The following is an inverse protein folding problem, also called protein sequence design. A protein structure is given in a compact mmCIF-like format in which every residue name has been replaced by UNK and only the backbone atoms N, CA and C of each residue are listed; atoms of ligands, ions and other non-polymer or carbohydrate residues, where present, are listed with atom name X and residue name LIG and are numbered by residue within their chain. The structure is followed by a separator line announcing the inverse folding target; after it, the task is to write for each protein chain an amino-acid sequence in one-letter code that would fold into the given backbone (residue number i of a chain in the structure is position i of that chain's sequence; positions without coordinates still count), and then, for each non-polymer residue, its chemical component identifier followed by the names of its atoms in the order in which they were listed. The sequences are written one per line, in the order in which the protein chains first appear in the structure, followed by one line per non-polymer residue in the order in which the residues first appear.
data_IF_306630606493
#
_entry.id   IF_306630606493
#
_cell.length_a   1.000
_cell.length_b   1.000
_cell.length_c   1.000
_cell.angle_alpha   90.00
_cell.angle_beta   90.00
_cell.angle_gamma   90.00
#
_symmetry.space_group_name_H-M   'P 1'
#
loop_
_entity.id
_entity.type
_entity.pdbx_description
1 polymer ?
#
# COMPACT_ATOMS: atom_id res chain seq x y z
N UNK A 1 50.92 -40.88 2.02
CA UNK A 1 49.81 -41.37 1.82
C UNK A 1 48.82 -39.86 2.59
N UNK A 2 48.33 -38.65 2.17
CA UNK A 2 48.07 -37.78 2.90
C UNK A 2 46.29 -37.96 2.56
N UNK A 3 45.57 -38.18 3.47
CA UNK A 3 43.60 -38.28 3.98
C UNK A 3 43.56 -37.06 3.36
N UNK A 4 42.52 -36.24 2.46
CA UNK A 4 42.20 -35.35 2.26
C UNK A 4 41.11 -35.14 3.20
N UNK A 5 40.51 -33.60 2.87
CA UNK A 5 39.38 -33.30 3.87
C UNK A 5 38.13 -33.82 3.44
N UNK A 6 37.09 -35.13 4.51
CA UNK A 6 35.93 -35.57 4.09
C UNK A 6 35.01 -33.90 4.19
N UNK A 7 34.81 -33.54 2.81
CA UNK A 7 33.47 -32.55 2.77
C UNK A 7 32.47 -33.26 3.19
N UNK A 8 31.74 -33.02 4.69
CA UNK A 8 30.19 -33.30 5.31
C UNK A 8 29.50 -32.24 4.18
N UNK A 9 28.36 -33.04 3.34
CA UNK A 9 27.57 -32.09 2.82
C UNK A 9 26.81 -32.07 4.14
N UNK A 10 26.05 -30.56 4.68
CA UNK A 10 25.11 -30.32 5.25
C UNK A 10 24.37 -30.86 4.23
N UNK A 11 23.12 -31.66 4.89
CA UNK A 11 22.12 -31.20 4.33
C UNK A 11 21.33 -30.43 5.15
N UNK A 12 20.74 -29.47 3.38
CA UNK A 12 19.89 -28.56 3.72
C UNK A 12 18.98 -28.83 4.57
N UNK A 13 18.09 -29.13 5.88
CA UNK A 13 17.07 -29.80 6.49
C UNK A 13 15.62 -28.96 5.85
N UNK A 14 15.13 -30.15 5.30
CA UNK A 14 13.75 -29.90 4.31
C UNK A 14 12.82 -29.02 5.13
N UNK A 15 12.96 -27.40 4.81
CA UNK A 15 11.92 -26.79 5.39
C UNK A 15 10.72 -27.60 5.94
N UNK A 16 10.37 -27.39 7.21
CA UNK A 16 9.43 -28.24 7.96
C UNK A 16 8.07 -27.28 7.42
N UNK A 17 7.53 -27.86 7.02
CA UNK A 17 6.02 -27.49 6.30
C UNK A 17 4.99 -27.13 7.37
N UNK A 18 5.25 -26.03 8.49
CA UNK A 18 4.60 -25.90 9.28
C UNK A 18 2.89 -26.09 8.85
N UNK A 19 2.82 -25.69 7.73
CA UNK A 19 1.55 -25.89 7.12
C UNK A 19 0.48 -24.37 7.20
N UNK A 20 -0.12 -24.16 6.52
CA UNK A 20 -1.35 -22.73 6.65
C UNK A 20 -2.48 -23.40 7.53
N UNK A 21 -2.94 -22.12 8.29
CA UNK A 21 -4.39 -22.21 9.19
C UNK A 21 -5.33 -22.57 8.43
N UNK A 22 -5.63 -21.67 6.70
CA UNK A 22 -6.38 -22.51 5.67
C UNK A 22 -5.78 -22.74 4.49
N UNK A 23 -6.48 -22.94 3.56
CA UNK A 23 -6.24 -23.49 2.56
C UNK A 23 -5.46 -23.01 1.51
N UNK A 24 -4.96 -21.53 2.45
CA UNK A 24 -4.38 -20.92 1.48
C UNK A 24 -2.54 -21.01 1.83
N UNK A 25 -1.66 -21.00 0.65
CA UNK A 25 -0.14 -21.70 0.78
C UNK A 25 0.32 -20.54 0.38
N UNK A 26 -0.11 -19.59 -0.47
CA UNK A 26 0.56 -18.34 -0.73
C UNK A 26 -0.17 -17.26 -0.26
N UNK A 27 0.26 -16.14 0.35
CA UNK A 27 -0.30 -15.08 0.21
C UNK A 27 0.26 -14.07 -0.54
N UNK A 28 -0.22 -13.23 -1.18
CA UNK A 28 0.85 -11.79 -1.94
C UNK A 28 -0.41 -11.09 -1.56
N UNK A 29 0.64 -9.31 -1.20
CA UNK A 29 0.15 -8.26 -1.17
C UNK A 29 0.74 -7.40 -2.21
N UNK A 30 -0.80 -7.13 -3.22
CA UNK A 30 -0.02 -6.07 -4.23
C UNK A 30 -0.48 -4.52 -2.99
N UNK A 31 0.68 -4.03 -2.89
CA UNK A 31 0.95 -3.26 -2.60
C UNK A 31 0.93 -1.59 -3.61
N UNK A 32 -0.20 -0.37 -3.47
CA UNK A 32 -0.33 0.12 -4.49
C UNK A 32 -0.31 1.67 -4.24
N UNK A 33 -0.58 3.18 -4.82
CA UNK A 33 -0.78 4.21 -3.98
C UNK A 33 -1.15 4.48 -3.89
N UNK A 34 -1.69 5.92 -3.17
CA UNK A 34 -2.29 7.47 -2.74
C UNK A 34 -3.69 7.02 -3.17
N UNK A 35 -4.51 6.35 -2.81
CA UNK A 35 -6.11 6.00 -2.94
C UNK A 35 -6.85 5.58 -1.80
N UNK A 36 -8.01 7.02 -1.61
CA UNK A 36 -9.18 6.77 -1.03
C UNK A 36 -9.92 5.69 -1.30
N UNK A 37 -10.95 5.59 -0.74
CA UNK A 37 -11.76 4.63 -1.09
C UNK A 37 -12.93 5.21 -2.03
N UNK A 38 -13.25 6.57 -1.61
CA UNK A 38 -14.43 7.45 -2.32
C UNK A 38 -13.74 7.54 -3.96
N UNK A 39 -12.48 7.67 -3.91
CA UNK A 39 -11.75 8.33 -5.35
C UNK A 39 -12.37 7.33 -6.42
N UNK A 40 -12.05 5.56 -6.05
CA UNK A 40 -11.91 5.03 -6.74
C UNK A 40 -13.41 3.74 -6.85
N UNK A 41 -13.82 3.79 -5.73
CA UNK A 41 -15.38 3.01 -4.94
C UNK A 41 -16.77 3.48 -4.79
N UNK A 42 -16.40 5.23 -4.50
CA UNK A 42 -17.47 5.89 -4.22
C UNK A 42 -18.65 5.92 -4.79
N UNK A 43 -18.60 5.61 -6.34
CA UNK A 43 -19.90 5.60 -7.01
C UNK A 43 -20.05 3.99 -7.28
N UNK A 44 -19.66 2.65 -6.39
CA UNK A 44 -19.76 1.70 -7.07
C UNK A 44 -20.96 0.90 -7.33
N UNK A 45 -21.37 1.04 -5.72
CA UNK A 45 -22.51 0.82 -5.44
C UNK A 45 -22.89 -0.76 -4.96
N UNK A 46 -23.60 -1.60 -5.18
CA UNK A 46 -23.29 -3.07 -4.95
C UNK A 46 -23.84 -3.26 -3.45
N UNK A 47 -24.08 -2.00 -2.62
CA UNK A 47 -24.17 -1.76 -1.18
C UNK A 47 -22.90 -1.94 -0.42
N UNK A 48 -22.14 -1.23 -0.96
CA UNK A 48 -20.57 -0.21 -0.77
C UNK A 48 -20.95 0.98 0.04
N UNK A 49 -20.46 0.98 1.12
CA UNK A 49 -20.94 2.89 1.38
C UNK A 49 -19.69 3.87 0.74
N UNK A 50 -20.20 3.73 -0.12
CA UNK A 50 -19.84 4.97 -1.49
C UNK A 50 -20.55 6.36 -0.83
N UNK A 51 -20.13 7.01 -2.00
CA UNK A 51 -20.34 8.69 -1.64
C UNK A 51 -21.60 9.20 -1.63
N UNK A 52 -22.41 9.57 -0.35
CA UNK A 52 -23.83 9.55 -0.08
C UNK A 52 -24.26 11.16 -1.08
N UNK A 53 -25.39 11.17 -1.39
CA UNK A 53 -26.19 11.70 -2.59
C UNK A 53 -26.04 13.35 -1.31
N UNK A 54 -25.31 14.64 -2.51
CA UNK A 54 -25.53 15.84 -2.10
C UNK A 54 -24.59 16.14 -0.67
N UNK A 55 -23.38 15.11 -1.05
CA UNK A 55 -21.96 15.08 -0.31
C UNK A 55 -20.97 16.28 -1.44
N UNK A 56 -20.86 17.19 -0.65
CA UNK A 56 -19.76 18.39 -1.46
C UNK A 56 -18.73 19.30 -0.52
N UNK A 57 -17.76 19.61 -0.47
CA UNK A 57 -17.20 20.74 0.01
C UNK A 57 -16.80 21.91 -0.20
N UNK A 58 -16.51 22.64 0.45
CA UNK A 58 -16.38 24.09 0.76
C UNK A 58 -14.67 24.50 0.98
N UNK A 59 -14.15 25.51 0.86
CA UNK A 59 -12.79 26.09 1.05
C UNK A 59 -13.51 27.48 1.22
N UNK A 60 -13.22 28.26 2.69
CA UNK A 60 -12.65 29.38 3.09
C UNK A 60 -11.26 29.75 3.51
N UNK A 61 -11.17 31.05 2.78
CA UNK A 61 -9.79 31.74 3.35
C UNK A 61 -10.02 32.58 4.29
N UNK A 62 -11.12 32.77 5.59
CA UNK A 62 -11.36 33.52 6.25
C UNK A 62 -11.84 34.91 5.68
N UNK A 63 -11.87 34.93 4.45
CA UNK A 63 -12.93 36.41 3.75
C UNK A 63 -13.74 36.41 2.66
N UNK A 64 -13.65 34.84 2.53
CA UNK A 64 -14.48 34.78 0.98
C UNK A 64 -14.49 32.93 0.98
N UNK A 65 -15.62 32.53 0.66
CA UNK A 65 -15.81 31.25 0.82
C UNK A 65 -16.29 30.29 -0.92
N UNK A 66 -15.39 29.15 -0.98
CA UNK A 66 -15.55 28.81 -2.50
C UNK A 66 -16.37 27.83 -2.36
N UNK A 67 -17.21 26.82 -3.32
CA UNK A 67 -18.27 26.04 -3.23
C UNK A 67 -19.55 26.53 -2.93
N UNK A 68 -20.48 25.16 -2.68
CA UNK A 68 -20.20 23.95 -2.32
C UNK A 68 -20.09 23.02 -3.66
N UNK A 69 -18.44 22.49 -3.74
CA UNK A 69 -18.12 21.96 -5.18
C UNK A 69 -18.65 20.32 -4.70
N UNK A 70 -19.68 19.87 -5.48
CA UNK A 70 -19.90 18.40 -5.18
C UNK A 70 -18.92 17.37 -6.24
N UNK A 71 -18.88 16.34 -5.83
CA UNK A 71 -17.91 15.36 -5.82
C UNK A 71 -18.21 15.13 -7.65
N UNK A 72 -16.60 14.93 -8.75
CA UNK A 72 -16.91 15.37 -10.03
C UNK A 72 -16.04 13.64 -10.58
N UNK A 73 -16.72 13.01 -11.05
CA UNK A 73 -15.33 12.14 -12.19
C UNK A 73 -15.17 12.77 -13.30
N UNK A 74 -13.49 12.37 -13.14
CA UNK A 74 -12.76 12.38 -14.13
C UNK A 74 -12.61 11.46 -15.07
N UNK A 75 -12.68 11.54 -16.23
CA UNK A 75 -12.22 11.38 -17.21
C UNK A 75 -10.97 10.30 -17.81
N UNK A 76 -10.92 9.27 -17.97
CA UNK A 76 -9.79 8.29 -18.24
C UNK A 76 -8.99 8.08 -19.26
N UNK A 77 -9.56 9.13 -19.85
CA UNK A 77 -9.24 9.62 -21.29
C UNK A 77 -8.18 10.55 -21.16
N UNK A 78 -8.58 12.07 -20.88
CA UNK A 78 -8.40 13.35 -20.64
C UNK A 78 -7.49 13.83 -19.43
N UNK A 79 -8.20 12.95 -18.88
CA UNK A 79 -7.49 13.55 -17.10
C UNK A 79 -7.05 11.87 -16.17
N UNK A 80 -6.27 11.09 -17.00
CA UNK A 80 -5.69 9.56 -16.51
C UNK A 80 -4.09 10.22 -15.70
N UNK A 81 -4.09 11.39 -15.83
CA UNK A 81 -2.97 12.06 -14.27
C UNK A 81 -3.35 13.07 -13.88
N UNK A 82 -3.42 13.15 -12.49
CA UNK A 82 -3.88 14.04 -11.70
C UNK A 82 -2.22 14.83 -10.82
N UNK A 83 -2.91 15.58 -10.77
CA UNK A 83 -1.59 16.42 -9.42
C UNK A 83 -1.46 15.56 -8.48
N UNK A 84 -0.32 15.65 -7.74
CA UNK A 84 -0.09 15.02 -6.64
C UNK A 84 -0.87 15.82 -5.65
N UNK A 85 -1.75 15.68 -4.78
CA UNK A 85 -1.97 15.86 -3.29
C UNK A 85 -1.44 15.82 -2.60
N UNK A 86 -1.56 17.11 -1.36
CA UNK A 86 -0.56 17.12 -0.73
C UNK A 86 -1.11 16.00 0.61
N UNK A 87 -0.21 14.83 1.10
CA UNK A 87 -1.03 14.03 1.89
C UNK A 87 0.36 13.61 3.07
N UNK A 88 0.69 15.09 3.56
CA UNK A 88 2.06 14.86 4.58
C UNK A 88 0.92 14.66 5.77
N UNK A 89 1.96 13.87 7.04
CA UNK A 89 0.93 14.06 7.97
C UNK A 89 -0.18 14.89 8.70
N UNK A 90 0.84 16.40 8.78
CA UNK A 90 0.29 17.64 8.97
C UNK A 90 -1.36 18.13 7.85
N UNK A 91 -1.40 17.63 6.84
CA UNK A 91 -2.08 17.99 5.91
C UNK A 91 -3.17 17.38 5.72
N UNK A 92 -2.80 15.77 6.07
CA UNK A 92 -3.88 14.80 6.25
C UNK A 92 -5.30 15.09 7.79
N UNK A 93 -4.29 15.59 8.54
CA UNK A 93 -4.98 15.76 10.27
C UNK A 93 -5.75 16.99 9.62
N UNK A 94 -5.12 17.90 8.74
CA UNK A 94 -6.07 19.18 8.61
C UNK A 94 -7.10 18.77 7.59
N UNK A 95 -7.30 17.88 6.94
CA UNK A 95 -8.14 17.22 6.08
C UNK A 95 -9.19 16.37 6.40
N UNK A 96 -8.75 15.54 7.57
CA UNK A 96 -10.00 15.38 8.58
C UNK A 96 -10.35 15.93 9.36
N UNK A 97 -10.41 16.86 9.88
CA UNK A 97 -10.94 18.19 11.06
C UNK A 97 -11.49 17.53 12.04
N UNK A 98 -10.77 17.11 12.77
CA UNK A 98 -11.68 16.03 13.89
C UNK A 98 -13.21 15.37 13.31
N UNK A 99 -12.64 14.27 12.49
CA UNK A 99 -13.88 13.44 11.63
C UNK A 99 -15.02 14.21 10.95
N UNK A 100 -14.84 15.68 10.70
CA UNK A 100 -15.68 16.77 10.32
C UNK A 100 -15.36 16.41 8.23
N UNK A 101 -14.27 15.40 7.98
CA UNK A 101 -13.95 15.25 6.48
C UNK A 101 -14.14 16.70 5.57
N UNK A 102 -14.09 17.33 6.24
CA UNK A 102 -14.33 18.74 5.53
C UNK A 102 -12.97 20.19 4.97
N UNK A 103 -11.90 19.60 5.40
CA UNK A 103 -10.98 20.63 4.90
C UNK A 103 -9.52 19.80 3.79
N UNK A 104 -10.22 18.87 2.78
CA UNK A 104 -9.64 18.53 1.98
C UNK A 104 -9.19 19.90 0.90
N UNK A 105 -9.67 20.49 0.97
CA UNK A 105 -9.44 21.90 0.04
C UNK A 105 -8.94 22.75 0.46
N UNK A 106 -8.40 22.93 2.08
CA UNK A 106 -7.63 24.07 2.67
C UNK A 106 -6.28 23.24 2.59
N UNK A 107 -6.02 21.96 2.85
CA UNK A 107 -4.75 21.18 2.84
C UNK A 107 -3.67 21.95 1.22
N UNK A 108 -4.46 22.24 0.39
CA UNK A 108 -3.62 22.39 -1.34
C UNK A 108 -3.09 23.68 -1.02
N UNK A 109 -1.63 23.66 -0.79
CA UNK A 109 -1.04 25.20 -0.67
C UNK A 109 -1.26 25.87 -1.98
N UNK A 110 -1.00 27.03 -1.80
CA UNK A 110 -0.75 27.80 -3.08
C UNK A 110 0.43 26.77 -3.45
N UNK A 111 0.71 27.26 -5.41
CA UNK A 111 1.75 26.81 -6.20
C UNK A 111 3.21 27.31 -5.71
N UNK A 112 3.51 27.28 -4.56
CA UNK A 112 4.87 27.27 -4.31
C UNK A 112 6.09 26.41 -4.07
N UNK A 113 5.63 24.73 -3.84
CA UNK A 113 6.79 24.13 -3.78
C UNK A 113 6.83 22.49 -4.81
N UNK A 114 7.71 23.12 -5.77
CA UNK A 114 8.16 22.39 -7.12
C UNK A 114 8.35 20.83 -6.42
N UNK A 115 7.69 19.94 -6.09
CA UNK A 115 7.45 18.65 -6.67
C UNK A 115 6.02 18.01 -7.55
N UNK A 116 5.42 18.72 -8.47
CA UNK A 116 4.21 18.60 -9.03
C UNK A 116 5.18 18.15 -10.63
N UNK A 117 5.77 17.35 -10.65
CA UNK A 117 6.53 16.63 -11.68
C UNK A 117 6.10 15.87 -12.55
N UNK A 118 5.09 15.97 -13.37
CA UNK A 118 4.68 15.69 -14.19
C UNK A 118 5.44 14.92 -14.95
N UNK A 119 6.18 13.45 -14.80
CA UNK A 119 7.43 13.22 -15.05
C UNK A 119 6.70 13.02 -16.98
N UNK A 120 7.41 13.60 -17.88
CA UNK A 120 7.26 13.70 -19.59
C UNK A 120 6.81 14.56 -20.02
N UNK A 121 5.77 15.78 -19.08
CA UNK A 121 5.51 17.22 -19.60
C UNK A 121 6.03 17.87 -19.44
N UNK A 122 6.11 19.21 -19.56
CA UNK A 122 7.03 20.72 -19.05
C UNK A 122 5.93 21.06 -17.76
N UNK A 123 6.71 21.57 -16.77
CA UNK A 123 6.09 21.23 -15.61
C UNK A 123 5.22 22.90 -15.47
N UNK A 124 4.33 22.75 -16.88
CA UNK A 124 3.15 23.84 -16.80
C UNK A 124 1.95 23.28 -16.07
N UNK A 125 2.31 23.91 -14.78
CA UNK A 125 0.67 24.18 -13.69
C UNK A 125 0.36 22.65 -13.46
N UNK A 126 0.33 21.70 -12.75
CA UNK A 126 -0.75 21.06 -11.99
C UNK A 126 -1.67 22.18 -11.60
N UNK A 127 -2.57 22.57 -12.07
CA UNK A 127 -3.61 23.11 -11.89
C UNK A 127 -4.17 22.70 -10.54
N UNK A 128 -3.84 22.81 -9.18
CA UNK A 128 -4.19 22.68 -8.04
C UNK A 128 -5.67 22.70 -7.56
N UNK A 129 -6.04 23.54 -8.84
CA UNK A 129 -7.83 23.97 -8.95
C UNK A 129 -7.74 24.68 -10.15
N UNK A 130 -8.16 23.76 -11.32
CA UNK A 130 -8.07 24.36 -12.66
C UNK A 130 -9.42 25.23 -12.72
N UNK A 131 -10.17 25.34 -11.61
CA UNK A 131 -10.78 26.56 -10.73
C UNK A 131 -11.70 26.88 -10.01
N UNK A 132 -10.88 27.23 -8.90
CA UNK A 132 -11.62 27.45 -7.61
C UNK A 132 -11.49 29.15 -8.33
N UNK A 133 -12.95 29.48 -8.93
CA UNK A 133 -13.30 30.73 -9.51
C UNK A 133 -14.07 30.70 -8.31
N UNK A 134 -14.46 32.13 -7.94
CA UNK A 134 -15.44 32.80 -7.55
C UNK A 134 -16.88 32.08 -7.06
N UNK A 135 -17.95 31.30 -6.33
CA UNK A 135 -19.05 31.78 -6.10
C UNK A 135 -20.37 31.70 -7.75
N UNK A 136 -20.25 30.79 -8.44
CA UNK A 136 -21.29 30.89 -9.14
C UNK A 136 -20.71 30.61 -10.46
N UNK A 137 -19.66 29.98 -11.19
CA UNK A 137 -18.77 29.79 -12.52
C UNK A 137 -18.41 28.58 -12.45
N UNK A 138 -19.27 27.36 -11.80
CA UNK A 138 -18.96 25.95 -12.55
C UNK A 138 -17.83 25.47 -12.50
N UNK A 139 -17.25 26.08 -11.21
CA UNK A 139 -15.78 25.14 -10.89
C UNK A 139 -15.76 23.55 -9.92
N UNK A 140 -14.92 22.89 -10.65
CA UNK A 140 -14.66 21.74 -9.87
C UNK A 140 -13.48 21.48 -9.00
N UNK A 141 -13.94 21.00 -7.82
CA UNK A 141 -12.95 20.76 -6.67
C UNK A 141 -12.00 19.52 -6.86
N UNK A 142 -10.55 19.47 -7.33
CA UNK A 142 -9.89 18.12 -7.49
C UNK A 142 -10.07 16.98 -6.19
N UNK A 143 -10.07 17.56 -4.88
CA UNK A 143 -9.75 16.72 -3.70
C UNK A 143 -10.79 15.87 -3.57
N UNK A 144 -11.82 15.87 -4.02
CA UNK A 144 -13.65 15.01 -4.03
C UNK A 144 -13.46 14.74 -5.85
N UNK A 145 -12.95 14.14 -6.38
CA UNK A 145 -13.47 13.67 -7.66
C UNK A 145 -12.71 12.76 -7.78
N UNK A 146 -13.78 11.62 -8.37
CA UNK A 146 -13.59 9.81 -8.40
C UNK A 146 -13.20 9.79 -9.79
N UNK A 147 -12.92 8.18 -9.99
CA UNK A 147 -13.00 7.59 -11.03
C UNK A 147 -14.32 6.45 -11.12
N UNK A 148 -14.43 6.17 -11.90
CA UNK A 148 -15.56 4.82 -12.25
C UNK A 148 -14.74 3.73 -13.05
N UNK A 149 -15.32 2.61 -13.00
CA UNK A 149 -15.11 1.39 -13.84
C UNK A 149 -15.83 0.80 -14.50
N UNK A 150 -17.23 1.71 -15.00
CA UNK A 150 -18.10 0.95 -15.38
C UNK A 150 -17.72 0.51 -17.04
N UNK A 151 -18.27 -0.74 -16.75
CA UNK A 151 -18.17 -1.56 -18.16
C UNK A 151 -18.20 -1.14 -19.43
N UNK A 152 -17.45 -0.95 -20.67
CA UNK A 152 -17.65 -0.58 -21.40
C UNK A 152 -17.16 0.90 -22.00
N UNK A 153 -18.00 1.90 -20.72
CA UNK A 153 -17.46 3.14 -20.67
C UNK A 153 -16.01 3.59 -20.84
N UNK A 154 -15.55 3.79 -22.28
CA UNK A 154 -14.21 4.51 -22.87
C UNK A 154 -13.61 5.20 -22.02
N UNK A 155 -14.60 5.98 -20.97
CA UNK A 155 -13.67 7.04 -20.25
C UNK A 155 -13.72 6.57 -18.53
N UNK A 156 -13.74 5.05 -18.75
CA UNK A 156 -13.76 4.56 -17.15
C UNK A 156 -12.59 3.90 -16.51
N UNK A 157 -11.63 4.29 -16.42
CA UNK A 157 -10.45 3.83 -16.43
C UNK A 157 -10.43 2.40 -15.11
N UNK A 158 -11.11 2.44 -14.36
CA UNK A 158 -11.13 1.23 -13.33
C UNK A 158 -11.99 -0.23 -13.85
N UNK A 159 -11.94 -0.44 -14.58
CA UNK A 159 -12.50 -1.49 -15.54
C UNK A 159 -12.26 -2.82 -14.28
N UNK A 160 -11.24 -3.10 -14.49
CA UNK A 160 -10.45 -4.41 -13.78
C UNK A 160 -10.93 -4.37 -12.31
N UNK A 161 -10.53 -2.90 -11.77
CA UNK A 161 -10.89 -2.75 -9.97
C UNK A 161 -12.13 -2.72 -10.12
N UNK A 162 -13.22 -2.64 -11.19
CA UNK A 162 -14.90 -2.84 -10.74
C UNK A 162 -15.07 -4.25 -10.71
N UNK A 163 -14.82 -4.81 -12.07
CA UNK A 163 -14.73 -6.42 -12.65
C UNK A 163 -14.37 -6.92 -11.15
N UNK A 164 -13.39 -6.69 -10.74
CA UNK A 164 -12.47 -7.91 -9.57
C UNK A 164 -13.27 -7.47 -8.36
N UNK A 165 -13.79 -6.36 -8.25
CA UNK A 165 -15.00 -6.56 -6.93
C UNK A 165 -16.28 -6.91 -7.17
N UNK A 166 -16.87 -7.30 -8.24
CA UNK A 166 -17.79 -7.98 -8.81
C UNK A 166 -18.11 -8.90 -8.55
N UNK A 167 -16.63 -10.16 -8.64
CA UNK A 167 -16.14 -11.29 -8.87
C UNK A 167 -15.87 -11.58 -7.47
N UNK A 168 -15.06 -10.96 -6.52
CA UNK A 168 -14.34 -11.38 -5.31
C UNK A 168 -14.86 -10.28 -4.15
N UNK A 169 -14.01 -10.31 -3.18
CA UNK A 169 -14.58 -9.58 -1.60
C UNK A 169 -13.95 -8.05 -1.86
N UNK A 170 -14.89 -7.25 -1.93
CA UNK A 170 -14.07 -5.40 -1.41
C UNK A 170 -15.04 -5.04 0.17
N UNK A 171 -13.37 -4.74 0.79
CA UNK A 171 -13.73 -3.41 1.37
C UNK A 171 -13.88 -2.52 1.67
N UNK A 172 -14.89 -2.28 2.00
CA UNK A 172 -15.34 -0.67 2.30
C UNK A 172 -15.26 0.00 3.50
N UNK A 173 -14.77 -0.50 4.64
CA UNK A 173 -14.72 -0.38 5.63
C UNK A 173 -12.62 -0.16 6.24
N UNK A 174 -11.92 -0.62 5.39
CA UNK A 174 -10.69 -0.19 6.02
C UNK A 174 -9.88 1.12 5.95
N UNK A 175 -9.15 0.96 6.81
CA UNK A 175 -8.44 2.46 6.88
C UNK A 175 -6.67 1.89 6.86
N UNK A 176 -6.29 3.56 6.72
CA UNK A 176 -4.84 3.73 7.14
C UNK A 176 -4.58 3.30 8.58
N UNK A 177 -3.26 2.74 8.68
CA UNK A 177 -3.16 2.26 10.20
C UNK A 177 -2.07 3.41 10.95
N UNK A 178 -1.82 4.51 9.93
CA UNK A 178 -1.38 6.00 10.38
C UNK A 178 -1.40 7.24 9.58
N UNK A 179 -1.32 7.96 9.87
CA UNK A 179 -1.56 9.27 9.58
C UNK A 179 0.08 9.41 8.85
N UNK A 180 -0.01 10.05 7.69
CA UNK A 180 1.09 10.52 6.93
C UNK A 180 1.82 10.07 5.76
N UNK A 181 2.77 10.10 4.97
CA UNK A 181 2.78 9.76 3.77
C UNK A 181 3.19 8.66 3.37
N UNK A 182 3.95 7.80 2.15
CA UNK A 182 3.58 6.13 2.03
C UNK A 182 4.89 5.39 2.75
N UNK A 183 5.90 6.47 3.61
CA UNK A 183 7.36 5.72 3.79
C UNK A 183 6.03 5.12 5.48
N UNK A 184 5.60 5.77 6.03
CA UNK A 184 5.20 5.28 7.49
C UNK A 184 3.82 4.03 6.55
N UNK A 185 3.15 4.44 5.81
CA UNK A 185 2.26 3.83 5.18
C UNK A 185 2.59 2.19 4.80
N UNK A 186 3.69 2.08 4.10
CA UNK A 186 4.78 1.38 3.71
C UNK A 186 5.11 0.06 4.88
N UNK A 187 5.83 0.94 5.96
CA UNK A 187 6.00 0.68 7.02
C UNK A 187 4.85 -0.23 7.98
N UNK A 188 3.74 0.22 8.69
CA UNK A 188 2.91 -0.38 8.81
C UNK A 188 2.02 -1.83 7.91
N UNK A 189 2.21 -1.66 6.44
CA UNK A 189 1.62 -2.75 5.99
C UNK A 189 2.80 -4.45 5.87
N UNK A 190 3.49 -4.31 6.81
CA UNK A 190 4.92 -5.26 7.42
C UNK A 190 5.19 -5.24 8.62
N UNK A 191 4.75 -4.27 9.56
CA UNK A 191 5.16 -4.12 10.66
C UNK A 191 4.53 -3.43 11.99
N UNK A 192 3.16 -3.06 11.63
CA UNK A 192 2.19 -2.66 12.22
C UNK A 192 2.54 -1.73 13.26
N UNK A 193 3.73 -0.64 12.79
CA UNK A 193 4.19 0.14 13.32
C UNK A 193 5.02 1.27 12.41
N UNK A 194 5.27 2.41 12.97
CA UNK A 194 6.10 3.07 11.57
C UNK A 194 7.31 3.81 12.45
N UNK A 195 8.53 4.26 11.96
CA UNK A 195 10.05 4.60 12.76
C UNK A 195 9.88 6.26 11.92
N UNK A 196 9.00 7.00 11.08
CA UNK A 196 9.51 7.86 10.11
C UNK A 196 7.84 8.51 10.12
N UNK A 197 8.37 9.88 9.91
CA UNK A 197 6.85 10.85 9.60
C UNK A 197 7.06 11.57 8.64
N UNK A 198 8.00 11.26 7.33
CA UNK A 198 7.81 11.98 6.18
C UNK A 198 8.47 10.25 5.15
N UNK A 199 8.84 10.81 4.17
CA UNK A 199 9.55 9.63 2.94
C UNK A 199 11.09 9.72 3.33
N UNK A 200 11.67 9.52 4.11
CA UNK A 200 13.44 9.48 4.29
C UNK A 200 13.59 8.37 3.56
N UNK A 201 14.80 8.34 2.58
CA UNK A 201 15.73 7.38 2.28
C UNK A 201 15.66 6.30 3.44
N UNK A 202 16.16 5.29 2.90
CA UNK A 202 16.99 4.46 4.07
C UNK A 202 18.49 4.51 3.81
N UNK A 203 19.22 5.10 5.04
CA UNK A 203 20.90 5.69 4.75
C UNK A 203 21.52 3.87 4.64
N UNK A 204 22.07 4.33 3.25
CA UNK A 204 22.79 3.35 2.87
C UNK A 204 22.37 2.56 1.40
N UNK A 205 21.33 2.67 1.12
CA UNK A 205 20.50 2.00 0.26
C UNK A 205 20.86 3.40 -1.27
N UNK A 206 21.57 2.72 -2.23
CA UNK A 206 22.41 2.49 -3.39
C UNK A 206 21.45 3.62 -4.26
N UNK A 207 20.09 3.21 -4.28
CA UNK A 207 18.90 3.93 -5.18
C UNK A 207 18.31 5.12 -4.47
N UNK A 208 18.43 5.82 -3.92
CA UNK A 208 17.82 7.12 -3.36
C UNK A 208 17.36 7.90 -3.94
N UNK A 209 15.89 8.35 -3.82
CA UNK A 209 15.08 9.39 -4.64
C UNK A 209 14.88 10.25 -3.90
N UNK A 210 15.09 10.80 -2.42
CA UNK A 210 14.59 11.70 -1.72
C UNK A 210 15.97 12.17 -0.92
N UNK A 211 15.85 13.46 0.07
CA UNK A 211 17.22 13.87 0.06
C UNK A 211 17.24 13.85 1.48
N UNK A 212 15.87 13.46 2.36
CA UNK A 212 16.27 13.09 3.76
C UNK A 212 16.45 11.55 3.97
N UNK A 213 16.98 11.35 4.96
CA UNK A 213 17.68 9.90 4.72
C UNK A 213 17.15 9.33 6.60
N UNK A 214 16.91 8.02 7.06
CA UNK A 214 17.38 7.42 8.42
C UNK A 214 17.63 6.42 8.14
N UNK A 215 18.84 5.72 9.39
CA UNK A 215 18.86 4.42 9.39
C UNK A 215 17.89 3.37 9.54
N UNK A 216 18.39 2.14 9.12
CA UNK A 216 17.59 1.02 9.20
C UNK A 216 17.68 0.70 11.03
N UNK A 217 16.45 0.51 11.57
CA UNK A 217 16.26 -0.23 12.81
C UNK A 217 15.95 -1.10 13.17
N UNK A 218 16.27 -1.50 14.24
CA UNK A 218 16.03 -2.79 15.18
C UNK A 218 13.91 -2.72 15.36
N UNK A 219 13.57 -3.20 14.84
CA UNK A 219 12.00 -2.79 14.63
C UNK A 219 11.31 -4.26 14.31
N UNK A 220 10.92 -5.12 15.16
CA UNK A 220 10.01 -6.11 14.50
C UNK A 220 9.30 -6.12 13.40
N UNK A 221 9.48 -6.88 12.01
CA UNK A 221 8.60 -7.06 11.00
C UNK A 221 8.21 -8.28 10.55
N UNK A 222 7.41 -8.66 9.81
CA UNK A 222 6.82 -9.41 9.27
C UNK A 222 7.78 -10.61 8.35
N UNK A 223 8.66 -10.11 7.85
CA UNK A 223 10.21 -10.87 7.09
C UNK A 223 10.81 -11.46 8.06
N UNK A 224 10.93 -10.75 9.04
CA UNK A 224 11.93 -11.39 10.14
C UNK A 224 11.37 -12.00 10.63
N UNK A 225 9.80 -12.26 11.05
CA UNK A 225 9.28 -13.09 11.88
C UNK A 225 9.46 -14.35 10.48
N UNK A 226 9.36 -14.29 9.59
CA UNK A 226 8.91 -15.30 8.55
C UNK A 226 10.25 -16.22 7.95
N UNK A 227 11.34 -15.14 8.41
CA UNK A 227 12.59 -16.03 8.13
C UNK A 227 13.04 -16.73 9.78
N UNK A 228 12.52 -16.11 10.94
CA UNK A 228 13.04 -17.05 12.08
C UNK A 228 11.93 -18.32 12.21
N UNK A 229 10.76 -18.45 11.64
CA UNK A 229 10.07 -18.89 11.40
C UNK A 229 10.25 -20.70 9.87
N UNK A 230 11.14 -20.19 9.24
CA UNK A 230 10.98 -20.79 7.98
C UNK A 230 10.23 -20.80 6.95
N UNK A 231 9.50 -20.65 7.29
CA UNK A 231 8.60 -19.49 6.07
C UNK A 231 9.20 -19.01 4.97
N UNK A 232 9.12 -19.35 4.08
CA UNK A 232 9.94 -18.29 2.65
C UNK A 232 9.10 -17.08 2.21
N UNK A 233 9.17 -16.02 1.82
CA UNK A 233 9.03 -14.38 1.67
C UNK A 233 9.92 -13.78 0.88
N UNK A 234 9.51 -12.79 0.25
CA UNK A 234 10.01 -11.93 -0.66
C UNK A 234 9.38 -10.53 -0.81
N UNK A 235 10.21 -9.65 -1.26
CA UNK A 235 9.31 -8.32 -1.82
C UNK A 235 9.82 -8.28 -2.90
N UNK A 236 9.15 -7.72 -3.89
CA UNK A 236 9.09 -7.69 -5.50
C UNK A 236 9.24 -6.24 -5.78
N UNK A 237 9.84 -5.73 -6.45
CA UNK A 237 9.26 -3.92 -6.89
C UNK A 237 9.88 -3.92 -7.93
N UNK A 238 9.42 -3.26 -8.95
CA UNK A 238 9.60 -2.54 -10.24
C UNK A 238 10.78 -1.64 -10.01
N UNK A 239 11.62 -2.45 -11.05
CA UNK A 239 13.09 -1.65 -11.32
C UNK A 239 13.59 -1.85 -10.04
N UNK A 240 14.23 -2.82 -9.24
CA UNK A 240 14.56 -2.61 -8.32
C UNK A 240 16.11 -3.71 -8.31
N UNK A 241 15.98 -4.67 -9.41
CA UNK A 241 17.45 -5.13 -10.33
C UNK A 241 18.36 -4.00 -11.26
N UNK A 242 17.54 -2.29 -11.58
CA UNK A 242 18.38 -1.71 -12.23
C UNK A 242 18.38 -0.73 -11.93
N UNK A 243 17.72 -0.31 -10.56
CA UNK A 243 18.66 0.96 -9.59
C UNK A 243 18.36 2.10 -10.27
N UNK A 244 17.67 2.27 -10.66
CA UNK A 244 17.65 3.86 -11.85
C UNK A 244 16.39 4.93 -11.02
N UNK A 245 16.57 5.46 -9.93
CA UNK A 245 16.11 5.96 -9.37
C UNK A 245 14.88 7.60 -10.22
N UNK A 246 15.21 7.59 -11.23
CA UNK A 246 14.74 9.03 -12.06
C UNK A 246 13.99 8.17 -13.20
N UNK A 247 13.99 6.91 -13.66
CA UNK A 247 13.42 6.43 -14.77
C UNK A 247 11.73 6.23 -14.27
N UNK A 248 11.04 6.60 -15.71
CA UNK A 248 9.98 6.26 -15.15
C UNK A 248 9.12 5.03 -15.42
N UNK A 249 10.10 3.90 -15.32
CA UNK A 249 9.60 2.79 -14.88
C UNK A 249 10.75 2.14 -13.41
N UNK A 250 11.25 3.18 -12.86
CA UNK A 250 12.45 3.12 -11.52
C UNK A 250 11.84 2.48 -10.27
N UNK A 251 12.77 2.03 -9.29
CA UNK A 251 12.34 1.68 -8.32
C UNK A 251 12.35 3.02 -7.35
N UNK A 252 11.65 3.05 -6.05
CA UNK A 252 11.22 3.79 -5.01
C UNK A 252 11.87 3.09 -3.94
N UNK A 253 13.05 3.56 -3.01
CA UNK A 253 13.26 3.29 -2.34
C UNK A 253 13.07 3.53 -0.89
N UNK A 254 11.65 4.44 -0.97
CA UNK A 254 11.28 4.97 -0.04
C UNK A 254 9.75 4.32 0.23
N UNK A 255 9.28 3.35 -1.15
CA UNK A 255 8.70 2.34 -0.86
C UNK A 255 8.72 0.80 -0.36
N UNK A 256 10.14 0.71 -0.26
CA UNK A 256 10.72 -0.77 0.32
C UNK A 256 10.66 -0.74 1.62
N UNK A 257 9.44 -1.33 2.42
CA UNK A 257 9.69 -1.09 3.49
C UNK A 257 10.52 -1.69 4.66
N UNK A 258 11.32 -3.15 3.77
CA UNK A 258 12.09 -3.48 4.45
C UNK A 258 13.07 -3.22 4.63
N UNK A 259 13.96 -2.33 4.04
CA UNK A 259 15.03 -1.07 3.57
C UNK A 259 15.26 -0.78 5.14
N UNK A 260 14.01 -0.19 6.09
CA UNK A 260 13.87 0.74 6.90
C UNK A 260 13.94 -0.37 8.20
N UNK A 261 14.55 -1.74 8.51
CA UNK A 261 14.42 -2.69 9.20
C UNK A 261 16.20 -3.22 9.08
N UNK A 262 17.10 -3.21 10.24
CA UNK A 262 18.52 -3.71 10.27
C UNK A 262 18.39 -4.97 10.00
N UNK A 263 17.31 -6.08 10.51
CA UNK A 263 16.88 -7.18 9.90
C UNK A 263 16.81 -7.95 8.69
N UNK A 264 16.32 -6.76 7.97
CA UNK A 264 15.76 -7.39 6.26
C UNK A 264 16.12 -6.05 5.18
N UNK A 265 17.09 -5.32 6.03
CA UNK A 265 17.52 -4.20 4.81
C UNK A 265 18.80 -4.83 3.68
N UNK A 266 18.46 -4.76 2.70
CA UNK A 266 19.07 -5.48 1.50
C UNK A 266 19.26 -3.81 0.71
N UNK A 267 20.40 -2.67 0.79
CA UNK A 267 20.35 -1.93 0.43
C UNK A 267 21.60 -1.62 -0.52
N UNK A 268 22.40 -2.90 -0.68
CA UNK A 268 23.38 -2.62 -1.52
C UNK A 268 22.52 -3.28 -3.45
N UNK A 269 21.24 -3.51 -2.62
CA UNK A 269 20.42 -4.31 -4.24
C UNK A 269 21.66 -5.54 -4.83
N UNK A 270 21.72 -6.31 -3.67
CA UNK A 270 22.95 -7.66 -4.02
C UNK A 270 22.76 -8.82 -4.85
N UNK A 271 21.27 -8.68 -5.03
CA UNK A 271 20.71 -9.89 -5.69
C UNK A 271 19.03 -10.17 -6.20
N UNK A 272 19.29 -9.65 -7.49
CA UNK A 272 17.87 -9.79 -7.61
C UNK A 272 17.06 -11.30 -7.71
N UNK A 273 18.21 -12.21 -8.03
CA UNK A 273 17.87 -13.82 -7.83
C UNK A 273 18.99 -14.38 -7.89
N UNK A 274 18.99 -15.20 -7.03
CA UNK A 274 20.51 -15.88 -6.70
C UNK A 274 19.75 -17.54 -6.27
N UNK A 275 19.95 -18.18 -7.69
CA UNK A 275 19.03 -19.95 -7.85
C UNK A 275 19.48 -20.70 -6.51
N UNK A 276 20.68 -20.23 -6.42
CA UNK A 276 21.77 -21.35 -5.33
C UNK A 276 21.04 -20.78 -3.85
N UNK A 277 19.91 -19.84 -4.00
CA UNK A 277 19.77 -19.22 -2.32
C UNK A 277 18.59 -19.87 -1.67
N UNK A 278 18.62 -20.32 -0.20
CA UNK A 278 17.37 -20.85 0.61
C UNK A 278 17.09 -19.83 1.13
N UNK A 279 15.36 -20.04 1.20
CA UNK A 279 15.29 -19.07 2.30
C UNK A 279 15.12 -20.18 3.60
N UNK A 280 15.01 -19.40 4.76
CA UNK A 280 15.39 -17.88 5.23
C UNK A 280 16.47 -17.47 4.88
N UNK A 281 16.78 -16.44 4.20
CA UNK A 281 18.40 -15.39 4.19
C UNK A 281 18.13 -14.09 4.34
N UNK A 282 18.57 -13.89 5.43
CA UNK A 282 18.41 -12.14 6.15
C UNK A 282 18.69 -11.67 4.98
N UNK A 283 18.63 -10.46 4.58
CA UNK A 283 19.40 -9.65 3.63
C UNK A 283 19.69 -9.88 1.87
N UNK A 284 18.56 -10.68 1.55
CA UNK A 284 18.39 -11.43 -0.03
C UNK A 284 17.08 -11.81 0.20
N UNK A 285 15.85 -10.92 0.50
CA UNK A 285 14.32 -11.00 0.24
C UNK A 285 13.72 -10.11 -0.80
N UNK A 286 14.32 -8.98 -0.82
CA UNK A 286 13.98 -7.93 -1.80
C UNK A 286 14.62 -8.53 -3.46
N UNK A 287 13.72 -8.44 -4.31
CA UNK A 287 14.38 -8.88 -6.01
C UNK A 287 13.02 -7.82 -6.67
N UNK A 288 13.67 -7.90 -7.89
CA UNK A 288 13.08 -7.35 -8.99
C UNK A 288 11.71 -8.21 -9.39
N UNK A 289 10.89 -7.56 -9.77
CA UNK A 289 9.47 -7.68 -10.06
C UNK A 289 9.57 -8.80 -10.92
N UNK A 290 10.49 -8.88 -11.80
CA UNK A 290 10.65 -10.05 -13.22
C UNK A 290 10.91 -11.10 -12.63
N UNK A 291 11.32 -11.39 -11.03
CA UNK A 291 11.87 -12.54 -10.34
C UNK A 291 10.44 -13.15 -10.28
N UNK A 292 9.68 -12.32 -9.52
CA UNK A 292 7.79 -12.83 -9.34
C UNK A 292 7.36 -12.77 -10.73
N UNK A 293 7.18 -12.24 -11.53
CA UNK A 293 6.66 -12.73 -13.19
C UNK A 293 7.47 -13.93 -13.79
N UNK A 294 8.35 -13.89 -13.16
CA UNK A 294 9.08 -15.60 -14.05
C UNK A 294 8.51 -17.00 -12.95
N UNK A 295 9.13 -16.97 -11.83
CA UNK A 295 7.67 -17.44 -11.01
C UNK A 295 6.81 -18.11 -11.62
N UNK A 296 5.48 -16.81 -11.83
CA UNK A 296 4.25 -17.20 -11.89
C UNK A 296 4.14 -17.63 -13.58
N UNK A 297 5.00 -17.60 -14.36
CA UNK A 297 5.27 -17.94 -15.81
C UNK A 297 5.70 -19.31 -15.94
N UNK A 298 6.75 -19.85 -14.87
CA UNK A 298 7.65 -20.87 -14.83
C UNK A 298 8.77 -20.85 -15.68
N UNK A 299 9.10 -19.63 -15.71
CA UNK A 299 9.90 -19.25 -16.78
C UNK A 299 11.49 -18.81 -16.17
N UNK A 300 12.73 -19.66 -16.82
CA UNK A 300 13.94 -20.10 -15.62
C UNK A 300 14.50 -18.69 -16.21
N UNK A 301 15.23 -17.95 -14.83
CA UNK A 301 16.48 -17.04 -14.89
C UNK A 301 17.66 -17.96 -14.26
N UNK A 302 18.60 -17.39 -15.65
CA UNK A 302 19.69 -18.18 -15.02
C UNK A 302 19.82 -20.01 -15.16
N UNK A 303 19.10 -20.05 -15.62
CA UNK A 303 18.63 -21.78 -16.01
C UNK A 303 18.04 -22.57 -14.83
N UNK A 304 17.35 -21.64 -13.66
CA UNK A 304 16.49 -21.81 -12.81
C UNK A 304 15.08 -21.56 -12.75
N UNK A 305 13.88 -22.06 -12.53
CA UNK A 305 12.55 -21.26 -11.88
C UNK A 305 12.48 -20.94 -10.87
N UNK A 306 12.25 -19.72 -10.78
CA UNK A 306 11.82 -19.12 -8.84
C UNK A 306 10.49 -20.08 -8.91
N UNK A 307 10.73 -20.34 -7.70
CA UNK A 307 9.36 -20.27 -6.99
C UNK A 307 8.09 -19.44 -6.36
N UNK A 308 7.28 -19.35 -6.42
CA UNK A 308 6.47 -18.14 -5.49
C UNK A 308 6.74 -18.79 -4.01
N UNK A 309 6.96 -18.05 -3.08
CA UNK A 309 7.35 -17.87 -1.21
C UNK A 309 5.55 -17.93 -1.08
N UNK A 310 5.73 -18.25 0.03
CA UNK A 310 4.38 -18.35 1.26
C UNK A 310 3.85 -17.32 0.97
N UNK A 311 4.76 -16.34 0.82
CA UNK A 311 4.45 -14.47 1.62
C UNK A 311 5.36 -13.99 0.69
N UNK A 312 4.51 -13.45 -0.46
CA UNK A 312 4.80 -12.04 -1.62
C UNK A 312 4.48 -10.76 -0.84
N UNK A 313 4.85 -9.65 -1.05
CA UNK A 313 4.57 -8.29 -0.88
C UNK A 313 5.35 -7.76 -2.17
N UNK A 314 4.09 -7.22 -2.90
CA UNK A 314 4.51 -6.43 -4.97
C UNK A 314 4.19 -5.95 -4.74
N UNK A 315 5.38 -4.65 -5.33
CA UNK A 315 5.17 -2.91 -5.98
C UNK A 315 4.97 -2.97 -7.39
N UNK A 316 3.97 -2.29 -7.83
CA UNK A 316 4.46 -1.42 -9.23
C UNK A 316 5.39 -1.10 -9.16
N UNK A 317 6.35 -1.28 -10.35
CA UNK A 317 7.04 0.24 -10.97
C UNK A 317 6.26 1.81 -10.70
N UNK A 318 6.80 2.49 -10.55
CA UNK A 318 6.62 3.96 -10.55
C UNK A 318 5.39 4.22 -11.38
N UNK A 319 5.79 3.80 -12.83
CA UNK A 319 4.69 4.41 -13.79
C UNK A 319 3.09 3.29 -13.58
N UNK A 320 2.76 2.39 -13.10
CA UNK A 320 1.89 1.49 -12.83
C UNK A 320 1.37 1.47 -11.57
N UNK A 321 2.02 2.41 -10.35
CA UNK A 321 1.84 1.95 -9.19
C UNK A 321 0.18 2.88 -8.88
N UNK A 322 0.03 3.52 -9.54
CA UNK A 322 -1.06 4.51 -9.33
C UNK A 322 -1.15 5.84 -8.59
N UNK A 323 -0.23 6.20 -8.62
CA UNK A 323 0.71 7.48 -7.76
C UNK A 323 0.45 8.57 -8.51
N UNK A 324 -0.29 9.57 -8.14
CA UNK A 324 -0.87 11.14 -8.98
C UNK A 324 0.54 11.73 -9.01
N UNK A 325 0.42 12.49 -10.36
CA UNK A 325 2.33 13.12 -10.66
C UNK A 325 2.69 12.24 -11.48
N UNK A 326 3.41 10.83 -11.30
CA UNK A 326 3.78 10.38 -12.46
C UNK A 326 2.90 8.82 -12.58
N UNK A 327 2.15 8.50 -12.23
CA UNK A 327 1.32 6.69 -12.80
C UNK A 327 0.01 8.08 -12.83
N UNK A 328 -1.49 6.92 -13.09
CA UNK A 328 -2.08 6.80 -13.29
C UNK A 328 -3.33 5.82 -12.90
N UNK A 329 -4.56 6.09 -12.99
CA UNK A 329 -5.51 5.02 -12.74
C UNK A 329 -5.51 3.62 -13.74
N UNK A 330 -5.15 4.32 -14.89
CA UNK A 330 -6.03 3.68 -16.09
C UNK A 330 -4.51 2.34 -16.48
N UNK A 331 -3.32 3.20 -16.09
CA UNK A 331 -1.98 2.00 -16.01
C UNK A 331 -1.98 1.27 -15.04
N UNK A 332 -2.35 1.61 -13.77
CA UNK A 332 -2.35 1.26 -12.66
C UNK A 332 -3.84 0.04 -12.91
N UNK A 333 -4.66 0.01 -12.93
CA UNK A 333 -5.83 -0.67 -13.50
C UNK A 333 -5.59 -2.23 -14.65
N UNK A 334 -4.31 -1.81 -15.63
CA UNK A 334 -4.02 -2.59 -16.78
C UNK A 334 -3.33 -3.33 -16.30
N UNK A 335 -2.08 -2.64 -15.12
CA UNK A 335 -1.11 -3.66 -14.62
C UNK A 335 -2.03 -4.55 -13.65
N UNK A 336 -3.04 -4.37 -12.33
CA UNK A 336 -3.68 -4.95 -11.16
C UNK A 336 -4.38 -6.53 -12.59
N UNK A 337 -5.16 -5.93 -13.52
CA UNK A 337 -5.78 -6.75 -14.71
C UNK A 337 -5.04 -7.65 -15.28
N UNK A 338 -3.79 -7.77 -15.53
CA UNK A 338 -2.83 -8.50 -16.51
C UNK A 338 -2.40 -9.35 -15.14
N UNK A 339 -1.57 -8.53 -13.76
CA UNK A 339 -0.96 -9.55 -12.25
C UNK A 339 -1.75 -10.32 -12.37
N UNK A 340 -3.38 -10.53 -11.94
CA UNK A 340 -4.41 -11.30 -12.19
C UNK A 340 -4.32 -12.17 -13.11
N UNK A 341 -4.51 -11.86 -14.02
CA UNK A 341 -4.70 -12.58 -15.49
C UNK A 341 -3.53 -13.80 -15.33
N UNK A 342 -2.11 -13.67 -15.33
CA UNK A 342 -0.93 -14.27 -15.06
C UNK A 342 -1.10 -15.03 -13.74
N UNK A 343 -1.65 -14.59 -12.53
CA UNK A 343 -1.53 -15.10 -11.56
C UNK A 343 -2.90 -16.58 -11.80
N UNK A 344 -3.73 -16.31 -12.37
CA UNK A 344 -5.22 -17.12 -12.37
C UNK A 344 -3.96 -18.34 -13.67
N UNK A 345 -3.72 -18.14 -14.59
CA UNK A 345 -2.72 -18.94 -14.98
C UNK A 345 -2.02 -19.76 -14.49
N UNK A 346 -1.15 -19.09 -13.64
CA UNK A 346 -0.19 -19.98 -12.58
C UNK A 346 -0.29 -21.07 -11.90
N UNK A 347 0.41 -22.01 -12.21
CA UNK A 347 0.09 -23.06 -11.14
C UNK A 347 -0.64 -23.12 -9.65
N UNK A 348 -0.23 -21.78 -8.95
CA UNK A 348 -0.15 -21.28 -7.85
C UNK A 348 -1.83 -21.01 -7.38
N UNK A 349 -2.38 -20.58 -8.62
CA UNK A 349 -4.20 -20.09 -8.73
C UNK A 349 -4.34 -20.81 -7.35
N UNK A 350 -4.75 -22.09 -7.48
CA UNK A 350 -5.36 -23.30 -6.10
C UNK A 350 -5.33 -22.60 -4.94
N UNK A 351 -4.49 -21.99 -4.91
CA UNK A 351 -4.28 -22.38 -3.22
C UNK A 351 -3.44 -20.58 -2.90
N UNK A 352 -3.78 -19.73 -3.61
CA UNK A 352 -2.99 -18.03 -3.93
C UNK A 352 -4.29 -17.53 -2.94
N UNK A 353 -4.13 -16.46 -2.17
CA UNK A 353 -4.72 -14.93 -1.83
C UNK A 353 -3.57 -14.05 -2.56
N UNK A 354 -4.13 -12.95 -3.13
CA UNK A 354 -4.15 -11.98 -3.61
C UNK A 354 -5.03 -10.82 -2.62
N UNK A 355 -4.15 -9.75 -2.26
CA UNK A 355 -4.75 -9.05 -1.42
C UNK A 355 -4.11 -7.31 -2.11
N UNK A 356 -5.08 -6.77 -2.83
CA UNK A 356 -4.65 -5.30 -3.44
C UNK A 356 -5.10 -4.34 -2.18
N UNK A 357 -4.04 -4.16 -1.76
CA UNK A 357 -4.07 -2.67 -1.00
C UNK A 357 -3.22 -1.56 -1.09
N UNK A 358 -3.74 -0.51 -0.25
CA UNK A 358 -2.72 1.14 -0.66
C UNK A 358 -1.99 1.28 0.42
N UNK A 359 -0.82 2.15 0.21
CA UNK A 359 -0.50 2.70 1.61
C UNK A 359 -0.71 3.85 2.58
N UNK A 360 -1.65 4.61 1.39
CA UNK A 360 -2.30 5.68 2.58
C UNK A 360 -3.39 5.88 1.07
N UNK A 361 -3.85 7.27 1.40
CA UNK A 361 -5.20 7.92 0.51
C UNK A 361 -4.60 9.10 -0.23
N UNK A 362 -3.50 9.75 -0.81
CA UNK A 362 -3.11 10.73 -1.37
C UNK A 362 -3.48 11.67 -1.28
N UNK A 363 -3.81 12.26 -0.14
CA UNK A 363 -4.97 13.34 0.21
C UNK A 363 -6.74 13.47 -0.65
N UNK A 364 -6.71 12.33 -1.34
CA UNK A 364 -8.21 12.61 -1.75
C UNK A 364 -9.06 12.24 -1.06
N UNK A 365 -10.39 12.99 -0.65
CA UNK A 365 -11.24 13.04 0.03
C UNK A 365 -12.37 11.63 0.12
N UNK A 366 -12.48 11.52 1.10
CA UNK A 366 -13.61 10.36 1.80
C UNK A 366 -14.35 10.61 2.73
N UNK A 367 -15.85 10.48 2.65
CA UNK A 367 -16.40 11.10 3.58
C UNK A 367 -16.88 10.47 4.37
N UNK A 368 -16.14 9.35 4.58
CA UNK A 368 -16.10 8.51 5.89
C UNK A 368 -15.07 8.72 7.12
N UNK A 369 -15.51 9.42 8.12
CA UNK A 369 -14.72 9.60 8.94
C UNK A 369 -13.99 8.19 9.50
N UNK A 370 -12.30 8.22 10.12
CA UNK A 370 -11.43 7.40 10.39
C UNK A 370 -12.47 6.86 12.13
N UNK A 371 -12.25 5.82 12.57
CA UNK A 371 -13.02 5.12 13.60
C UNK A 371 -11.63 5.83 14.55
N UNK A 372 -12.42 6.32 15.63
CA UNK A 372 -11.60 6.32 17.11
C UNK A 372 -11.23 5.34 18.33
N UNK A 373 -10.09 4.58 17.99
CA UNK A 373 -9.82 3.61 18.59
C UNK A 373 -9.40 3.65 20.33
N UNK A 374 -9.20 4.82 20.75
CA UNK A 374 -9.25 5.18 22.01
C UNK A 374 -7.50 4.93 22.64
N UNK A 375 -7.20 4.96 23.79
CA UNK A 375 -6.12 4.55 24.05
C UNK A 375 -5.05 5.04 23.60
N UNK A 376 -3.82 4.26 23.02
CA UNK A 376 -2.71 4.37 22.30
C UNK A 376 -2.90 4.90 21.28
N UNK A 377 -4.50 4.63 20.70
CA UNK A 377 -4.48 4.59 18.98
C UNK A 377 -6.25 5.65 18.90
N UNK A 378 -5.74 6.47 19.85
CA UNK A 378 -6.64 7.45 19.77
C UNK A 378 -6.10 8.12 18.47
N UNK A 379 -6.61 8.54 17.59
CA UNK A 379 -6.68 9.44 16.56
C UNK A 379 -7.03 11.01 16.61
N UNK A 380 -7.16 12.18 16.00
CA UNK A 380 -7.53 13.61 15.54
C UNK A 380 -8.71 13.82 15.99
N UNK A 381 -9.61 12.22 15.73
CA UNK A 381 -11.33 12.37 16.06
C UNK A 381 -11.66 13.09 17.21
N UNK A 382 -11.18 12.39 17.81
CA UNK A 382 -11.59 12.75 19.50
C UNK A 382 -11.60 13.58 20.04
N UNK A 383 -10.38 14.45 19.48
CA UNK A 383 -9.91 15.79 19.58
C UNK A 383 -8.93 15.85 20.75
N UNK A 384 -8.28 14.45 21.00
CA UNK A 384 -7.33 14.33 21.72
C UNK A 384 -5.93 14.88 20.68
N UNK A 385 -5.00 15.89 21.13
CA UNK A 385 -3.56 16.43 20.38
C UNK A 385 -2.61 14.76 21.07
N UNK A 386 -2.72 13.68 20.18
CA UNK A 386 -2.02 12.54 20.71
C UNK A 386 -0.49 13.10 20.48
N UNK A 387 0.56 12.23 21.45
CA UNK A 387 1.64 12.52 20.85
C UNK A 387 2.89 13.31 21.03
N UNK A 388 2.77 13.95 22.43
CA UNK A 388 4.05 13.86 23.10
C UNK A 388 3.69 13.16 24.06
N UNK A 389 4.77 12.09 23.85
CA UNK A 389 5.40 11.27 24.92
C UNK A 389 5.26 9.78 24.35
N UNK A 390 4.67 9.00 23.52
CA UNK A 390 4.83 7.53 23.16
C UNK A 390 6.33 7.60 22.30
N UNK A 391 7.27 6.56 23.67
CA UNK A 391 8.30 6.24 23.31
C UNK A 391 8.08 4.94 22.86
N UNK A 392 8.49 4.58 21.85
CA UNK A 392 8.72 3.12 21.87
C UNK A 392 9.99 2.22 23.28
N UNK A 393 9.09 1.50 23.97
CA UNK A 393 9.94 1.22 25.06
C UNK A 393 11.45 0.52 24.72
N UNK A 394 12.00 0.76 24.68
CA UNK A 394 13.35 0.47 24.07
C UNK A 394 14.17 0.84 23.12
N UNK A 395 13.31 1.65 22.16
CA UNK A 395 13.52 2.32 20.47
C UNK A 395 14.15 3.72 21.15
N UNK A 396 15.43 4.18 20.87
CA UNK A 396 15.18 5.54 21.20
C UNK A 396 15.08 6.65 20.15
N UNK A 397 14.17 7.58 19.87
CA UNK A 397 14.17 8.16 18.96
C UNK A 397 12.63 8.02 18.09
N UNK A 398 11.82 6.53 18.14
CA UNK A 398 10.63 6.28 17.56
C UNK A 398 10.06 7.12 18.11
N UNK A 399 9.27 7.55 16.84
CA UNK A 399 8.10 8.60 17.29
C UNK A 399 7.05 7.89 17.16
N UNK A 400 5.71 7.96 18.11
CA UNK A 400 4.27 7.51 18.12
C UNK A 400 3.17 8.77 17.67
N UNK A 401 3.81 9.50 17.21
CA UNK A 401 3.18 11.22 16.74
C UNK A 401 2.24 10.44 16.11
N UNK A 402 2.21 9.74 14.80
CA UNK A 402 1.12 9.91 13.93
C UNK A 402 0.42 8.20 13.93
N UNK A 403 0.04 6.96 15.25
CA UNK A 403 -0.09 5.93 15.16
C UNK A 403 -1.78 6.84 15.47
N UNK A 404 -2.73 5.93 15.52
CA UNK A 404 -4.05 6.02 14.90
C UNK A 404 -4.78 5.96 13.64
N UNK A 405 -5.79 5.44 13.28
CA UNK A 405 -6.85 5.17 12.29
C UNK A 405 -6.29 6.57 11.54
N UNK A 406 -6.26 6.55 10.16
CA UNK A 406 -5.97 7.62 9.13
C UNK A 406 -7.07 7.50 7.87
N UNK A 407 -7.47 7.51 7.16
CA UNK A 407 -8.83 7.86 6.59
C UNK A 407 -8.79 6.49 5.55
N UNK A 408 -9.65 6.62 5.06
CA UNK A 408 -10.56 5.06 4.22
C UNK A 408 -9.98 5.06 3.08
N UNK A 409 -9.49 3.66 2.88
CA UNK A 409 -9.00 3.29 2.07
C UNK A 409 -9.44 1.84 1.27
N UNK A 410 -9.53 1.43 0.37
CA UNK A 410 -10.40 -0.06 -0.53
C UNK A 410 -9.34 -1.22 -0.79
N UNK A 411 -9.75 -2.21 -0.01
CA UNK A 411 -8.96 -3.45 -0.25
C UNK A 411 -9.80 -4.01 -1.21
N UNK A 412 -9.43 -4.94 -2.19
CA UNK A 412 -10.18 -6.24 -3.00
C UNK A 412 -9.12 -7.66 -2.30
N UNK A 413 -9.67 -8.04 -1.89
CA UNK A 413 -8.86 -10.00 -1.82
C UNK A 413 -9.79 -11.00 -2.53
N UNK A 414 -8.81 -11.22 -3.56
CA UNK A 414 -9.27 -12.03 -4.71
C UNK A 414 -8.28 -13.61 -4.74
N UNK A 415 -9.35 -14.48 -4.65
CA UNK A 415 -8.79 -15.66 -4.44
C UNK A 415 -9.81 -16.91 -5.09
N UNK A 416 -9.29 -18.09 -4.92
CA UNK A 416 -10.63 -19.08 -5.37
C UNK A 416 -11.57 -19.19 -4.05
N UNK A 417 -11.14 -18.84 -2.96
CA UNK A 417 -11.96 -18.87 -1.78
C UNK A 417 -12.17 -17.52 -1.23
N UNK A 418 -12.12 -16.65 -1.75
CA UNK A 418 -12.97 -15.31 -1.60
C UNK A 418 -14.75 -15.31 -1.87
N UNK A 419 -15.23 -14.60 -1.16
CA UNK A 419 -16.80 -14.75 -1.55
C UNK A 419 -17.27 -13.48 -2.77
N UNK A 420 -17.80 -14.28 -3.14
CA UNK A 420 -18.19 -13.49 -4.37
C UNK A 420 -18.77 -12.41 -4.59
N UNK A 421 -18.54 -11.31 -4.61
CA UNK A 421 -19.04 -10.16 -5.08
C UNK A 421 -19.64 -9.91 -3.84
N UNK A 422 -18.31 -9.99 -2.57
CA UNK A 422 -19.10 -9.27 -1.45
C UNK A 422 -18.82 -8.14 -0.91
N UNK A 423 -18.84 -7.35 -0.15
CA UNK A 423 -18.92 -6.35 0.01
C UNK A 423 -18.27 -6.50 2.03
N UNK A 424 -17.27 -6.35 2.16
CA UNK A 424 -17.19 -6.85 3.83
C UNK A 424 -17.20 -5.13 4.34
N UNK A 425 -17.76 -5.06 5.57
CA UNK A 425 -17.91 -4.32 6.66
C UNK A 425 -17.27 -4.32 7.92
N UNK A 426 -16.63 -5.21 7.61
CA UNK A 426 -15.76 -5.38 8.73
C UNK A 426 -14.40 -4.15 9.10
N UNK A 427 -14.61 -3.83 10.70
CA UNK A 427 -13.58 -2.47 10.42
C UNK A 427 -12.21 -3.23 10.56
N UNK A 428 -11.61 -2.86 9.61
CA UNK A 428 -10.44 -3.21 9.28
C UNK A 428 -9.51 -1.93 9.18
N UNK A 429 -7.55 -2.61 9.39
CA UNK A 429 -6.99 -1.70 9.14
C UNK A 429 -5.57 -1.80 7.96
N UNK A 430 -4.29 -1.08 8.03
CA UNK A 430 -3.28 -2.08 7.46
C UNK A 430 -3.16 -3.06 8.55
N UNK A 431 -2.99 -3.09 9.36
CA UNK A 431 -2.18 -3.66 10.54
C UNK A 431 -3.04 -5.05 10.38
N UNK A 432 -4.32 -5.38 10.12
CA UNK A 432 -5.01 -6.52 9.33
C UNK A 432 -4.69 -7.10 8.58
N UNK A 433 -4.00 -6.46 7.74
CA UNK A 433 -2.89 -7.55 7.09
C UNK A 433 -2.37 -8.19 7.42
N UNK A 434 -1.38 -7.44 7.86
CA UNK A 434 0.14 -7.79 9.34
C UNK A 434 -0.63 -9.15 10.17
N UNK A 435 -2.43 -9.48 10.73
CA UNK A 435 -2.55 -10.38 11.80
C UNK A 435 -3.29 -11.41 10.71
N UNK A 436 -3.27 -10.94 9.34
CA UNK A 436 -4.27 -11.81 8.40
C UNK A 436 -2.43 -13.57 8.03
N UNK A 437 -1.24 -12.38 7.65
CA UNK A 437 -0.25 -12.93 7.15
C UNK A 437 0.45 -13.93 8.41
N UNK A 438 0.12 -13.34 9.50
CA UNK A 438 0.46 -14.11 11.16
C UNK A 438 -0.13 -15.46 11.57
N UNK A 439 -1.83 -14.71 11.29
CA UNK A 439 -2.80 -15.67 11.05
C UNK A 439 -2.27 -17.39 10.62
N UNK A 440 -2.52 -16.49 9.00
CA UNK A 440 -2.49 -17.78 7.86
C UNK A 440 -1.02 -18.72 8.34
N UNK A 441 -0.36 -18.27 8.15
CA UNK A 441 1.18 -18.71 8.15
C UNK A 441 1.62 -19.40 9.50
N UNK A 442 1.11 -19.36 10.84
CA UNK A 442 1.32 -19.71 11.79
C UNK A 442 2.33 -18.88 12.26
N UNK A 443 2.58 -17.46 11.76
CA UNK A 443 3.85 -16.69 11.86
C UNK A 443 3.48 -16.41 14.08
N UNK A 444 4.30 -16.12 14.79
CA UNK A 444 4.21 -15.53 16.12
C UNK A 444 3.74 -13.99 15.60
N UNK A 445 2.93 -13.43 16.60
CA UNK A 445 2.43 -11.93 16.64
C UNK A 445 3.48 -11.35 16.92
N UNK A 446 3.87 -10.08 16.28
CA UNK A 446 4.94 -8.84 16.07
C UNK A 446 5.30 -8.33 17.40
N UNK A 447 4.10 -8.54 18.12
CA UNK A 447 4.15 -7.98 19.73
C UNK A 447 4.73 -6.65 19.56
N UNK A 448 4.45 -5.88 18.39
CA UNK A 448 4.68 -4.27 18.44
C UNK A 448 3.22 -3.46 19.20
N UNK A 449 4.42 -2.37 19.53
CA UNK A 449 3.53 -1.40 20.93
C UNK A 449 1.80 -1.24 20.90
N UNK A 450 1.12 -1.47 21.81
CA UNK A 450 0.16 -1.56 21.93
C UNK A 450 -1.08 -2.96 20.81
N UNK A 451 0.37 -3.66 20.94
CA UNK A 451 -0.22 -5.22 20.19
C UNK A 451 -1.07 -4.77 18.87
N UNK A 452 -1.10 -3.46 18.10
CA UNK A 452 -1.87 -3.73 17.29
C UNK A 452 -2.38 -4.54 16.13
N UNK A 453 -1.14 -5.45 15.97
CA UNK A 453 -1.82 -6.57 15.10
C UNK A 453 -2.10 -7.64 15.28
N UNK A 454 -2.01 -8.06 16.67
CA UNK A 454 -3.27 -8.91 17.72
C UNK A 454 -4.60 -8.28 17.59
N UNK A 455 -5.39 -7.01 17.92
CA UNK A 455 -6.02 -6.47 17.85
C UNK A 455 -6.84 -5.60 16.79
N UNK A 456 -6.07 -5.40 15.56
CA UNK A 456 -6.79 -5.58 14.51
C UNK A 456 -7.75 -6.57 13.72
N UNK A 457 -8.81 -6.16 12.70
CA UNK A 457 -9.51 -7.08 12.18
C UNK A 457 -9.02 -7.83 11.39
N UNK A 458 -9.68 -9.11 11.17
CA UNK A 458 -8.43 -10.04 10.22
C UNK A 458 -9.59 -10.21 9.13
N UNK A 459 -8.79 -10.32 7.88
CA UNK A 459 -9.45 -10.61 6.77
C UNK A 459 -10.25 -11.76 6.17
N UNK A 460 -10.15 -12.71 7.68
CA UNK A 460 -10.48 -14.36 7.26
C UNK A 460 -12.25 -14.50 7.03
N UNK A 461 -12.63 -13.29 7.21
CA UNK A 461 -14.24 -12.72 6.74
C UNK A 461 -14.32 -12.55 5.24
N UNK A 462 -13.29 -12.55 4.83
CA UNK A 462 -13.44 -12.13 3.14
C UNK A 462 -13.40 -13.35 2.38
N UNK A 463 -13.39 -14.64 2.86
CA UNK A 463 -13.07 -15.89 2.41
C UNK A 463 -14.44 -17.04 2.83
N UNK A 464 -14.37 -18.13 1.79
CA UNK A 464 -15.41 -19.56 2.39
C UNK A 464 -14.27 -20.44 2.51
N UNK A 465 -13.64 -20.95 3.48
CA UNK A 465 -13.30 -22.20 3.23
C UNK A 465 -13.72 -23.57 3.81
N UNK A 466 -14.53 -24.02 2.00
CA UNK A 466 -15.48 -25.11 2.50
C UNK A 466 -15.11 -26.31 3.94
N UNK A 467 -15.83 -26.70 4.46
CA UNK A 467 -15.67 -28.11 5.31
C UNK A 467 -15.04 -28.96 5.25
#
# INVERSE_FOLDING_TARGET
MAAGPVFTMVQATAESDRGTHSPIKHTIILYQENISFDHYFGTYGHGSNGIPAGSALSYTNGTQTWGPFAPTQLLGTTQSRTCDVDHSYTDMIRMVNHGAMDQFLSAFSPPAQGNDKIVGTPATTCPRFETLTPPGTGATALANAYYTGTAGDPNAPLQNYWSLASQYTLADNFFQGVYGPSTPGAQWLVAATNNTSGDPNPIGDICNDYPASISPQDIPNLGAEASAAGTSWAWFQGGFGTCTPTAVNGYSAHHDPFQYFTSTADLNHADAFNPNMSYPEANRHQRDLSVFDAALAGTPISGQVPTLPAISWVKAPQIDDGHPGYSGPALEDAFVGDLVSRLKASPYWKDTALVIAFDETGGWWDHVAPPDLGGPFANFVSGQPNLTGCQYPGIPGAKCGEAGLGPRMPVLVISRFAKPGFIDHDLLDTASLDRWVEWNHRLPALGVWGDRDVNAGNLAGAFIFGD
#
